data_IF_884523837019
#
_entry.id   IF_884523837019
#
_cell.length_a   1.000
_cell.length_b   1.000
_cell.length_c   1.000
_cell.angle_alpha   90.00
_cell.angle_beta   90.00
_cell.angle_gamma   90.00
#
_symmetry.space_group_name_H-M   'P 1'
#
loop_
_entity.id
_entity.type
_entity.pdbx_description
1 polymer ?
#
# COMPACT_ATOMS: atom_id res chain seq x y z
N UNK A 1 -10.64 16.98 12.47
CA UNK A 1 -8.85 16.95 12.17
C UNK A 1 -9.11 16.05 10.62
N UNK A 2 -8.87 16.97 9.74
CA UNK A 2 -8.65 16.73 8.14
C UNK A 2 -7.41 15.61 8.42
N UNK A 3 -7.56 14.97 7.02
CA UNK A 3 -6.83 13.62 6.93
C UNK A 3 -5.59 14.14 6.54
N UNK A 4 -5.19 15.50 6.05
CA UNK A 4 -4.22 16.19 5.08
C UNK A 4 -3.59 16.61 6.31
N UNK A 5 -3.81 16.91 7.45
CA UNK A 5 -3.24 18.04 8.68
C UNK A 5 -2.44 16.78 9.72
N UNK A 6 -2.77 15.24 9.23
CA UNK A 6 -2.09 14.37 9.79
C UNK A 6 -0.52 13.94 9.19
N UNK A 7 0.68 14.78 9.78
CA UNK A 7 1.81 14.38 9.67
C UNK A 7 2.63 14.20 10.10
N UNK A 8 2.26 13.56 11.71
CA UNK A 8 3.20 12.76 12.16
C UNK A 8 3.00 10.56 11.67
N UNK A 9 4.39 10.44 11.46
CA UNK A 9 4.61 8.97 10.66
C UNK A 9 5.12 7.90 11.17
N UNK A 10 4.74 6.42 11.66
CA UNK A 10 5.87 5.90 11.79
C UNK A 10 6.14 4.57 10.93
N UNK A 11 7.02 4.22 10.89
CA UNK A 11 7.77 3.15 10.25
C UNK A 11 7.40 2.10 10.75
N UNK A 12 6.71 0.91 10.78
CA UNK A 12 6.41 -0.49 11.32
C UNK A 12 7.00 -1.60 9.97
N UNK A 13 7.11 -2.65 11.14
CA UNK A 13 7.73 -4.13 10.30
C UNK A 13 7.50 -5.10 11.37
N UNK A 14 6.32 -5.75 10.39
CA UNK A 14 6.19 -6.87 11.50
C UNK A 14 7.38 -8.17 11.75
N UNK A 15 7.32 -8.32 12.96
CA UNK A 15 8.84 -9.34 13.35
C UNK A 15 9.22 -10.67 12.49
N UNK A 16 8.14 -11.36 12.35
CA UNK A 16 7.52 -12.12 11.59
C UNK A 16 7.58 -12.42 10.40
N UNK A 17 7.06 -11.47 9.46
CA UNK A 17 7.31 -11.32 8.24
C UNK A 17 8.64 -11.40 7.53
N UNK A 18 9.75 -11.51 7.77
CA UNK A 18 10.58 -11.61 7.26
C UNK A 18 11.24 -13.55 6.89
N UNK A 19 10.62 -13.97 8.28
CA UNK A 19 10.29 -15.29 7.88
C UNK A 19 9.62 -16.32 6.41
N UNK A 20 8.41 -15.12 6.09
CA UNK A 20 7.58 -15.50 5.40
C UNK A 20 7.92 -14.58 3.78
N UNK A 21 9.00 -14.20 2.89
CA UNK A 21 9.29 -13.56 2.60
C UNK A 21 7.86 -13.40 1.20
N UNK A 22 7.40 -14.70 0.62
CA UNK A 22 6.92 -15.57 -0.13
C UNK A 22 5.02 -15.02 0.04
N UNK A 23 4.75 -15.14 1.28
CA UNK A 23 3.48 -14.50 1.57
C UNK A 23 2.62 -13.18 1.23
N UNK A 24 2.09 -13.46 0.21
CA UNK A 24 1.25 -12.18 -0.29
C UNK A 24 0.40 -10.89 0.64
N UNK A 25 0.23 -11.63 1.83
CA UNK A 25 -0.59 -10.58 2.52
C UNK A 25 0.37 -9.98 3.45
N UNK A 26 1.84 -10.71 3.58
CA UNK A 26 2.60 -9.67 4.30
C UNK A 26 3.53 -8.42 3.71
N UNK A 27 3.01 -7.70 4.09
CA UNK A 27 4.61 -6.25 3.48
C UNK A 27 5.76 -6.74 4.42
N UNK A 28 6.66 -6.52 4.01
CA UNK A 28 8.32 -6.11 4.42
C UNK A 28 8.52 -4.69 5.12
N UNK A 29 7.44 -3.85 4.90
CA UNK A 29 7.42 -2.58 5.77
C UNK A 29 5.91 -1.93 5.77
N UNK A 30 5.34 -1.05 6.38
CA UNK A 30 4.39 -0.29 6.29
C UNK A 30 4.89 1.33 7.10
N UNK A 31 4.33 2.25 6.19
CA UNK A 31 4.41 3.56 7.06
C UNK A 31 3.09 3.77 7.18
N UNK A 32 2.67 3.84 8.44
CA UNK A 32 1.36 4.43 9.16
C UNK A 32 1.19 5.81 9.74
N UNK A 33 -0.15 6.40 9.99
CA UNK A 33 -0.31 7.13 10.96
C UNK A 33 0.43 7.32 12.03
N UNK A 34 0.93 8.34 13.09
CA UNK A 34 0.86 8.50 14.37
C UNK A 34 0.08 9.32 14.96
N UNK A 35 -0.75 9.24 16.20
CA UNK A 35 -1.29 10.45 16.62
C UNK A 35 -0.40 10.80 18.11
N UNK A 36 0.33 12.38 18.35
CA UNK A 36 0.81 12.30 19.24
C UNK A 36 0.17 12.75 20.27
N UNK A 37 -1.01 13.04 20.06
CA UNK A 37 -2.00 13.28 21.27
C UNK A 37 -2.85 12.26 21.85
N UNK A 38 -2.52 11.09 21.55
CA UNK A 38 -3.76 9.93 21.60
C UNK A 38 -4.16 9.22 20.30
N UNK A 39 -4.78 8.15 20.67
CA UNK A 39 -5.71 7.46 19.29
C UNK A 39 -7.01 8.74 19.28
N UNK A 40 -7.27 8.94 18.24
CA UNK A 40 -8.56 9.75 18.26
C UNK A 40 -9.98 9.21 18.31
N UNK A 41 -10.94 9.28 18.88
CA UNK A 41 -12.12 8.97 19.54
C UNK A 41 -13.14 8.52 17.82
N UNK A 42 -12.91 9.16 16.74
CA UNK A 42 -13.38 9.08 15.29
C UNK A 42 -12.22 9.26 14.34
N UNK A 43 -12.71 8.49 13.19
CA UNK A 43 -11.38 8.53 11.96
C UNK A 43 -11.88 10.10 11.68
N UNK A 44 -10.66 10.38 11.75
CA UNK A 44 -10.52 11.42 10.70
C UNK A 44 -10.92 12.34 9.07
N UNK A 45 -11.73 13.63 9.17
CA UNK A 45 -12.58 13.43 7.63
C UNK A 45 -11.84 13.30 6.70
N UNK A 46 -12.09 12.12 5.53
CA UNK A 46 -11.52 11.63 4.67
C UNK A 46 -10.68 10.67 4.29
N UNK A 47 -10.42 10.20 6.04
CA UNK A 47 -9.60 8.78 6.23
C UNK A 47 -10.52 7.64 5.53
N UNK A 48 -9.70 7.24 4.65
CA UNK A 48 -9.90 5.55 3.48
C UNK A 48 -10.97 4.71 4.08
N UNK A 49 -11.02 4.61 5.81
CA UNK A 49 -11.87 3.64 6.28
C UNK A 49 -12.91 4.84 7.04
N UNK A 50 -13.56 5.95 6.45
CA UNK A 50 -14.74 6.54 7.17
C UNK A 50 -15.74 5.84 6.85
N UNK A 51 -16.37 5.03 5.56
CA UNK A 51 -17.10 4.25 5.44
C UNK A 51 -17.40 2.65 6.10
N UNK A 52 -16.23 2.00 6.73
CA UNK A 52 -16.28 0.69 7.71
C UNK A 52 -16.25 1.52 8.97
N UNK A 53 -16.74 0.78 9.72
CA UNK A 53 -17.06 0.81 11.34
C UNK A 53 -15.39 1.37 12.26
N UNK A 54 -15.11 2.27 12.73
CA UNK A 54 -13.98 2.46 13.34
C UNK A 54 -13.99 1.37 14.43
N UNK A 55 -14.15 0.34 14.23
CA UNK A 55 -13.75 -0.23 15.69
C UNK A 55 -12.69 -0.47 16.08
N UNK A 56 -11.47 -0.27 15.23
CA UNK A 56 -10.14 -0.22 15.89
C UNK A 56 -9.56 0.29 14.92
N UNK A 57 -9.35 1.86 15.86
CA UNK A 57 -8.71 2.58 15.19
C UNK A 57 -6.95 2.01 15.12
N UNK A 58 -6.61 1.59 16.14
CA UNK A 58 -5.65 0.63 16.41
C UNK A 58 -5.07 -0.35 14.82
N UNK A 59 -5.77 -0.76 14.05
CA UNK A 59 -5.50 -1.71 13.07
C UNK A 59 -4.35 -0.94 11.60
N UNK A 60 -4.57 0.57 11.76
CA UNK A 60 -3.82 1.53 10.95
C UNK A 60 -3.41 2.37 11.00
N UNK A 61 -3.80 2.48 12.71
CA UNK A 61 -2.83 4.08 13.50
C UNK A 61 -1.73 3.65 14.43
N UNK A 62 -1.03 4.34 15.20
CA UNK A 62 -0.53 4.28 16.23
C UNK A 62 -0.44 5.31 17.04
N UNK A 63 -0.66 5.28 18.53
CA UNK A 63 -0.28 6.81 19.35
C UNK A 63 0.12 5.93 21.00
N UNK A 64 0.77 7.06 21.42
CA UNK A 64 1.68 6.57 22.58
C UNK A 64 1.27 5.52 23.72
N UNK A 65 0.21 5.32 24.03
CA UNK A 65 -0.67 4.79 24.55
C UNK A 65 -0.87 3.36 24.16
N UNK A 66 -0.98 3.02 22.46
CA UNK A 66 -0.80 1.44 21.83
C UNK A 66 0.59 1.16 21.84
N UNK A 67 1.78 1.72 21.64
CA UNK A 67 2.98 1.86 20.92
C UNK A 67 3.69 0.44 22.00
N UNK A 68 3.50 0.52 23.02
CA UNK A 68 4.12 -1.22 23.83
C UNK A 68 3.07 -2.55 22.94
N UNK A 69 1.64 -2.21 23.06
CA UNK A 69 1.19 -3.42 22.60
C UNK A 69 1.49 -3.73 20.96
N UNK A 70 1.97 -2.68 20.23
CA UNK A 70 2.36 -2.78 18.85
C UNK A 70 3.65 -3.38 19.10
N UNK A 71 4.82 -3.09 19.98
CA UNK A 71 6.01 -3.57 19.79
C UNK A 71 6.21 -5.31 19.99
N UNK A 72 5.03 -6.12 21.04
CA UNK A 72 4.94 -7.15 20.95
C UNK A 72 5.10 -7.88 19.40
N UNK A 73 4.52 -7.68 18.43
CA UNK A 73 4.95 -8.31 17.26
C UNK A 73 5.70 -7.31 16.08
N UNK A 74 5.40 -5.95 16.42
CA UNK A 74 6.77 -5.01 15.27
C UNK A 74 7.74 -4.22 15.86
N UNK A 75 8.58 -4.17 14.96
CA UNK A 75 8.99 -3.00 14.76
C UNK A 75 8.72 -1.61 14.95
N UNK A 76 8.91 -0.82 15.72
CA UNK A 76 8.41 0.57 15.35
C UNK A 76 9.51 1.79 15.44
N UNK A 77 9.88 2.23 14.34
CA UNK A 77 10.07 3.73 14.30
C UNK A 77 9.66 4.70 15.22
N UNK A 78 10.95 5.44 15.85
CA UNK A 78 10.02 6.97 15.96
C UNK A 78 9.45 7.59 15.16
N UNK A 79 8.80 8.16 15.94
CA UNK A 79 7.85 9.40 14.45
C UNK A 79 8.48 10.43 13.94
N UNK A 80 8.58 10.54 12.81
CA UNK A 80 8.81 11.58 11.99
C UNK A 80 7.48 12.37 11.36
N UNK A 81 7.85 13.66 11.26
CA UNK A 81 6.83 14.47 10.24
C UNK A 81 7.00 14.57 9.07
N UNK A 82 6.10 14.13 8.01
CA UNK A 82 6.00 14.43 6.66
C UNK A 82 4.77 15.55 6.62
N UNK A 83 5.83 15.98 4.55
CA UNK A 83 4.72 16.97 4.18
C UNK A 83 3.03 16.68 4.39
N UNK A 84 2.21 17.57 4.47
CA UNK A 84 1.12 17.65 4.25
C UNK A 84 0.51 17.43 3.05
N UNK A 85 -0.52 15.84 2.78
CA UNK A 85 -0.89 15.13 1.85
C UNK A 85 -0.27 14.48 1.41
N UNK A 86 0.69 13.73 2.37
CA UNK A 86 1.27 12.90 1.95
C UNK A 86 0.36 11.38 2.52
N UNK A 87 0.31 10.34 1.85
CA UNK A 87 -0.30 9.23 2.10
C UNK A 87 -0.48 9.10 3.20
N UNK A 88 -1.29 8.30 4.17
CA UNK A 88 -1.69 8.05 5.20
C UNK A 88 -0.92 6.26 5.16
N UNK A 89 -1.02 5.81 4.37
CA UNK A 89 -0.37 4.76 4.75
C UNK A 89 0.56 4.18 3.28
N UNK A 90 1.81 3.92 3.47
CA UNK A 90 2.66 3.38 2.30
C UNK A 90 2.98 1.73 3.00
N UNK A 91 2.52 0.86 1.98
CA UNK A 91 2.97 -0.39 1.88
C UNK A 91 4.23 -0.77 0.97
N UNK A 92 5.43 -1.27 1.70
CA UNK A 92 6.13 -1.83 0.74
C UNK A 92 6.08 -3.70 1.12
N UNK A 93 5.57 -4.11 -0.39
CA UNK A 93 5.53 -5.54 -0.53
C UNK A 93 7.01 -5.84 -0.73
N UNK A 94 7.12 -7.45 -0.52
CA UNK A 94 8.90 -8.11 0.03
C UNK A 94 9.14 -8.56 -1.70
N UNK A 95 7.91 -8.28 -2.53
CA UNK A 95 8.20 -8.85 -4.13
C UNK A 95 7.64 -7.25 -4.86
N UNK A 96 8.16 -6.59 -5.73
CA UNK A 96 7.39 -5.90 -6.26
C UNK A 96 6.17 -6.34 -6.99
N UNK A 97 5.20 -5.87 -7.17
CA UNK A 97 3.98 -6.31 -8.07
C UNK A 97 4.21 -6.25 -9.29
N UNK A 98 4.43 -7.16 -10.25
CA UNK A 98 4.64 -7.42 -11.32
C UNK A 98 4.05 -6.18 -11.87
N UNK A 99 4.19 -5.26 -12.67
CA UNK A 99 3.53 -4.66 -13.75
C UNK A 99 2.90 -5.58 -14.67
N UNK A 100 0.92 -5.76 -14.77
CA UNK A 100 0.52 -6.54 -15.94
C UNK A 100 1.04 -5.96 -17.15
N UNK A 101 1.54 -6.88 -18.05
CA UNK A 101 2.15 -6.93 -19.14
C UNK A 101 1.37 -6.12 -19.98
N UNK A 102 1.99 -4.83 -20.44
CA UNK A 102 1.04 -3.69 -21.32
C UNK A 102 1.27 -4.38 -23.08
N UNK A 103 0.29 -5.04 -22.69
CA UNK A 103 0.18 -5.92 -24.27
C UNK A 103 0.37 -4.45 -25.16
N UNK A 104 1.35 -4.40 -26.25
CA UNK A 104 1.13 -3.30 -27.74
C UNK A 104 -0.44 -4.04 -28.25
N UNK A 105 -1.09 -3.33 -28.20
CA UNK A 105 -2.22 -3.63 -29.66
C UNK A 105 -1.57 -3.67 -30.63
N UNK A 106 -1.42 -4.97 -31.22
CA UNK A 106 -0.85 -5.39 -32.77
C UNK A 106 -1.34 -5.17 -33.21
N UNK A 107 -1.93 -3.77 -33.50
CA UNK A 107 -2.31 -3.07 -35.17
C UNK A 107 -1.62 -3.45 -35.91
N UNK A 108 -1.85 -4.85 -36.37
CA UNK A 108 -0.97 -5.05 -38.19
C UNK A 108 -2.28 -4.83 -38.82
N UNK A 109 -2.20 -3.76 -40.21
CA UNK A 109 -2.67 -4.02 -41.50
C UNK A 109 -2.71 -5.46 -41.72
N UNK A 110 -3.86 -5.82 -42.25
CA UNK A 110 -4.04 -7.24 -43.12
C UNK A 110 -3.10 -6.48 -44.74
N UNK A 111 -2.21 -7.33 -44.90
CA UNK A 111 -1.96 -7.03 -45.83
C UNK A 111 -2.30 -8.78 -46.81
N UNK A 112 -3.27 -8.21 -47.53
CA UNK A 112 -3.94 -9.31 -48.55
C UNK A 112 -3.09 -9.21 -49.76
N UNK A 113 -1.92 -9.77 -50.11
CA UNK A 113 -1.41 -9.90 -51.41
C UNK A 113 -1.85 -11.08 -52.38
N UNK A 114 -2.27 -10.97 -53.37
CA UNK A 114 -3.09 -12.17 -53.99
C UNK A 114 -2.30 -13.06 -54.69
N UNK A 115 -2.12 -13.94 -54.62
CA UNK A 115 -1.46 -15.56 -55.22
C UNK A 115 -2.12 -15.43 -56.53
N UNK A 116 -0.78 -15.29 -57.54
CA UNK A 116 -1.01 -15.86 -58.73
C UNK A 116 -1.45 -17.43 -59.40
N UNK A 117 -2.12 -17.55 -59.88
CA UNK A 117 -2.42 -19.09 -59.90
C UNK A 117 -1.22 -19.89 -61.18
N UNK A 118 -0.42 -20.61 -60.86
CA UNK A 118 0.42 -21.48 -61.52
C UNK A 118 -0.35 -22.52 -62.84
N UNK A 119 0.39 -22.18 -63.81
CA UNK A 119 -0.49 -22.64 -65.07
C UNK A 119 0.73 -24.30 -65.12
N UNK A 120 0.17 -24.89 -65.28
CA UNK A 120 0.62 -26.24 -66.32
C UNK A 120 -0.31 -27.28 -66.70
N UNK A 121 -0.52 -28.00 -67.57
CA UNK A 121 0.06 -28.66 -68.71
C UNK A 121 -0.70 -28.39 -69.71
#
# INVERSE_FOLDING_TARGET
>A
MHVSDVTDRVLTHLREAGDYPTNPNLNAACVVAFFPGGCPDSAPEGWPHDTVDYEDPHATTICPGCLDSWREDHLVSAPVTVPAGTPLTLRFPWVAAQLAPTTPGDGSPADTDPVPADTSA
#
